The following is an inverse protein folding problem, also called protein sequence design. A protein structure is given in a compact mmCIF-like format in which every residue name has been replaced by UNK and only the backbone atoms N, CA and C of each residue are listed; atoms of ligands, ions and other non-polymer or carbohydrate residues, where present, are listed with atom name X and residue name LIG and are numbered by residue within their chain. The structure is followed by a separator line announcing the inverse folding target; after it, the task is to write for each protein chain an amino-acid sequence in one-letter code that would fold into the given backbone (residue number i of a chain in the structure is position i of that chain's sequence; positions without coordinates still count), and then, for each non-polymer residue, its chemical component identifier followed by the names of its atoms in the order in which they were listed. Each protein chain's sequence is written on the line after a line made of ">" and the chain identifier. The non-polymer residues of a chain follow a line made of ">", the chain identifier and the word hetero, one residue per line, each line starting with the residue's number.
data_IF_072197431831
#
_entry.id   IF_072197431831
#
_cell.length_a   1.000
_cell.length_b   1.000
_cell.length_c   1.000
_cell.angle_alpha   90.00
_cell.angle_beta   90.00
_cell.angle_gamma   90.00
#
_symmetry.space_group_name_H-M   'P 1'
#
loop_
_entity.id
_entity.type
_entity.pdbx_description
1 polymer ?
#
# COMPACT_ATOMS: atom_id res chain seq x y z
N UNK A 1 -0.68 -4.70 -17.91
CA UNK A 1 -0.68 -3.70 -16.96
C UNK A 1 -0.85 -4.19 -15.56
N UNK A 2 0.58 -3.91 -14.28
CA UNK A 2 0.30 -4.37 -13.00
C UNK A 2 -1.40 -3.72 -12.30
N UNK A 3 -1.62 -4.39 -11.36
CA UNK A 3 -2.57 -3.79 -10.64
C UNK A 3 -2.36 -4.20 -9.03
N UNK A 4 -2.85 -3.08 -8.30
CA UNK A 4 -2.63 -2.56 -6.74
C UNK A 4 -3.88 -2.80 -6.18
N UNK A 5 -4.17 -3.42 -5.11
CA UNK A 5 -5.05 -3.01 -4.49
C UNK A 5 -4.83 -2.95 -2.90
N UNK A 6 -5.29 -1.56 -2.24
CA UNK A 6 -4.35 -0.94 -1.12
C UNK A 6 -6.09 -0.18 -0.26
N UNK A 7 -5.62 -0.17 1.32
CA UNK A 7 -6.38 0.55 1.77
C UNK A 7 -6.50 1.43 1.43
N UNK A 8 -8.42 2.10 2.03
CA UNK A 8 -8.35 3.82 1.70
C UNK A 8 -7.54 4.75 2.77
N UNK A 9 -6.56 4.91 2.83
CA UNK A 9 -6.00 6.07 3.62
C UNK A 9 -4.53 6.61 3.46
N UNK A 10 -4.22 6.90 4.23
CA UNK A 10 -2.77 7.60 4.52
C UNK A 10 -1.45 6.39 3.75
N UNK A 11 -1.09 5.32 4.46
CA UNK A 11 -0.50 4.53 4.21
C UNK A 11 -0.88 3.58 3.32
N UNK A 12 -2.45 3.26 2.50
CA UNK A 12 -2.44 2.24 1.56
C UNK A 12 -2.39 2.98 0.30
N UNK A 13 -2.74 4.65 0.39
CA UNK A 13 -1.96 5.73 -1.02
C UNK A 13 -0.96 5.59 -1.22
N UNK A 14 -0.10 5.76 0.06
CA UNK A 14 1.71 5.92 0.01
C UNK A 14 2.09 4.48 -0.05
N UNK A 15 1.49 3.31 0.06
CA UNK A 15 2.18 2.37 -0.60
C UNK A 15 1.91 2.44 -2.53
N UNK A 16 0.64 2.74 -3.16
CA UNK A 16 0.40 2.77 -4.25
C UNK A 16 1.48 3.76 -4.63
N UNK A 17 1.97 4.88 -4.02
CA UNK A 17 2.88 6.16 -4.63
C UNK A 17 4.27 5.09 -4.63
N UNK A 18 4.82 4.42 -3.83
CA UNK A 18 5.89 3.63 -3.72
C UNK A 18 6.08 2.67 -4.90
N UNK A 19 4.98 1.86 -5.06
CA UNK A 19 4.92 1.41 -6.81
C UNK A 19 4.75 2.03 -8.12
N UNK A 20 4.22 3.25 -7.58
CA UNK A 20 4.61 4.56 -8.95
C UNK A 20 6.10 4.30 -9.43
N UNK A 21 6.96 4.45 -8.61
CA UNK A 21 7.95 5.03 -8.82
C UNK A 21 9.06 3.56 -8.77
N UNK A 22 8.83 2.50 -8.96
CA UNK A 22 9.11 0.83 -8.81
C UNK A 22 8.76 0.22 -10.12
N UNK A 23 7.70 0.78 -10.03
CA UNK A 23 6.96 -0.39 -11.66
C UNK A 23 6.53 0.75 -12.54
N UNK A 24 6.26 1.80 -12.36
CA UNK A 24 5.60 2.59 -13.27
C UNK A 24 3.92 2.75 -13.40
N UNK A 25 3.14 2.34 -14.14
CA UNK A 25 1.67 2.72 -14.43
C UNK A 25 1.11 1.59 -14.35
N UNK A 26 0.05 1.48 -13.28
CA UNK A 26 -0.40 0.31 -13.17
C UNK A 26 -1.99 0.49 -12.63
N UNK A 27 -2.66 -0.62 -12.56
CA UNK A 27 -4.20 -0.21 -12.64
C UNK A 27 -4.51 -0.17 -10.63
N UNK A 28 -4.96 0.65 -10.30
CA UNK A 28 -5.52 1.23 -9.23
C UNK A 28 -6.43 0.82 -8.48
N UNK A 29 -6.62 0.23 -6.96
CA UNK A 29 -8.02 0.16 -6.75
C UNK A 29 -7.71 0.19 -5.05
N UNK A 30 -8.46 1.03 -4.08
CA UNK A 30 -8.64 0.94 -2.73
C UNK A 30 -10.27 1.11 -2.14
N UNK A 31 -9.86 0.64 -1.10
CA UNK A 31 -11.03 -0.22 -0.57
C UNK A 31 -10.99 0.12 0.92
N UNK A 32 -12.33 -0.58 1.69
CA UNK A 32 -12.20 -0.11 3.29
C UNK A 32 -12.64 -1.94 3.80
N UNK A 33 -12.34 -1.99 4.99
CA UNK A 33 -11.98 -3.41 5.39
C UNK A 33 -13.35 -4.11 5.35
N UNK A 34 -14.34 -3.25 5.23
CA UNK A 34 -16.03 -3.99 4.86
C UNK A 34 -16.26 -4.54 3.37
N UNK A 35 -15.57 -4.04 2.58
CA UNK A 35 -15.68 -4.62 0.90
C UNK A 35 -14.43 -5.61 0.43
N UNK A 36 -13.61 -5.67 1.15
CA UNK A 36 -12.41 -6.60 0.57
C UNK A 36 -12.78 -7.74 -0.04
N UNK A 37 -13.72 -8.94 0.36
CA UNK A 37 -14.59 -9.85 -0.36
C UNK A 37 -15.07 -9.27 -1.77
N UNK A 38 -15.32 -8.16 -1.72
CA UNK A 38 -16.29 -7.91 -3.37
C UNK A 38 -14.79 -7.41 -4.04
N UNK A 39 -13.67 -6.76 -3.50
CA UNK A 39 -12.49 -6.40 -4.37
C UNK A 39 -11.61 -7.61 -4.52
N UNK A 40 -12.02 -8.52 -4.24
CA UNK A 40 -11.18 -9.96 -4.24
C UNK A 40 -11.47 -10.36 -5.70
N UNK A 41 -13.33 -10.28 -5.80
CA UNK A 41 -13.94 -10.72 -6.76
C UNK A 41 -13.59 -9.61 -8.14
N UNK A 42 -14.09 -8.12 -7.75
CA UNK A 42 -13.38 -7.09 -9.24
C UNK A 42 -11.69 -7.30 -9.23
N UNK A 43 -10.46 -8.18 -8.35
CA UNK A 43 -9.16 -8.79 -9.30
C UNK A 43 -9.25 -10.07 -9.82
N UNK A 44 -10.32 -10.97 -9.69
CA UNK A 44 -10.44 -11.81 -10.42
C UNK A 44 -10.81 -11.74 -11.52
N UNK A 45 -11.71 -10.76 -11.59
CA UNK A 45 -12.00 -10.52 -13.12
C UNK A 45 -11.44 -9.74 -13.45
N UNK A 46 -10.52 -8.57 -13.15
CA UNK A 46 -9.33 -7.91 -13.75
C UNK A 46 -8.28 -8.62 -13.90
N UNK A 47 -7.82 -9.74 -13.52
CA UNK A 47 -6.47 -10.44 -13.70
C UNK A 47 -7.51 -11.06 -15.18
N UNK A 48 -8.40 -11.69 -15.01
CA UNK A 48 -8.96 -12.97 -16.17
C UNK A 48 -8.93 -11.82 -17.63
N UNK A 49 -9.66 -10.89 -17.74
CA UNK A 49 -9.25 -9.55 -18.80
C UNK A 49 -7.92 -9.10 -19.26
N UNK A 50 -6.86 -8.74 -17.96
CA UNK A 50 -6.10 -7.90 -18.99
C UNK A 50 -4.89 -8.79 -18.18
N UNK A 51 -4.14 -9.54 -17.85
CA UNK A 51 -3.51 -10.79 -17.36
C UNK A 51 -2.00 -10.03 -16.70
N UNK A 52 -2.32 -9.28 -15.75
CA UNK A 52 -1.11 -8.64 -15.43
C UNK A 52 -0.32 -9.47 -15.05
N UNK A 53 1.46 -9.08 -14.99
CA UNK A 53 2.34 -9.76 -14.73
C UNK A 53 2.03 -9.95 -12.72
N UNK A 54 1.89 -8.37 -12.45
CA UNK A 54 1.61 -8.55 -10.93
C UNK A 54 0.83 -7.84 -10.24
N UNK A 55 -0.20 -8.30 -9.34
CA UNK A 55 -1.01 -8.16 -8.04
C UNK A 55 -0.20 -7.94 -6.84
N UNK A 56 -0.58 -6.52 -6.71
CA UNK A 56 0.27 -6.08 -5.24
C UNK A 56 -1.19 -5.86 -4.51
N UNK A 57 -1.27 -6.77 -3.13
CA UNK A 57 -2.47 -6.31 -2.09
C UNK A 57 -1.48 -5.65 -1.29
N UNK A 58 -1.85 -4.42 -0.59
CA UNK A 58 -1.41 -3.49 0.55
C UNK A 58 -2.22 -3.24 1.75
N UNK A 59 -1.71 -3.44 3.02
CA UNK A 59 -2.08 -2.57 4.03
C UNK A 59 -3.52 -2.84 3.93
N UNK A 60 -4.13 -4.21 4.25
CA UNK A 60 -5.29 -4.31 4.05
C UNK A 60 -5.63 -5.34 5.50
N UNK A 61 -6.24 -5.42 6.70
CA UNK A 61 -6.46 -6.08 7.39
C UNK A 61 -7.04 -7.28 7.02
N UNK A 62 -6.76 -8.58 6.29
CA UNK A 62 -7.46 -9.48 5.27
C UNK A 62 -7.81 -10.65 6.80
N UNK A 63 -8.87 -11.27 6.89
CA UNK A 63 -8.99 -12.66 7.83
C UNK A 63 -8.18 -13.50 7.14
N UNK A 64 -8.12 -14.83 7.21
CA UNK A 64 -7.73 -16.14 6.93
C UNK A 64 -8.56 -16.70 5.52
N UNK A 65 -9.41 -16.47 5.83
CA UNK A 65 -10.84 -17.06 4.74
C UNK A 65 -10.23 -15.79 3.62
N UNK A 66 -9.91 -14.82 4.00
CA UNK A 66 -10.12 -13.72 2.47
C UNK A 66 -8.43 -13.88 1.84
N UNK A 67 -7.23 -14.44 2.92
CA UNK A 67 -6.19 -14.67 2.46
C UNK A 67 -6.10 -16.20 1.69
N UNK A 68 -6.59 -17.47 1.99
CA UNK A 68 -7.20 -17.96 1.22
C UNK A 68 -7.82 -18.10 -0.32
N UNK A 69 -9.36 -16.76 -0.16
CA UNK A 69 -9.24 -16.54 -1.43
C UNK A 69 -8.48 -16.08 -2.33
N UNK A 70 -7.00 -15.40 -2.05
CA UNK A 70 -6.03 -14.69 -2.44
C UNK A 70 -5.09 -16.10 -3.11
N UNK A 71 -4.85 -16.64 -1.97
CA UNK A 71 -3.57 -17.78 -2.28
C UNK A 71 -4.41 -18.87 -3.96
N UNK A 72 -5.93 -18.83 -3.49
CA UNK A 72 -6.99 -19.12 -4.62
C UNK A 72 -6.79 -19.09 -5.73
N UNK A 73 -6.55 -17.69 -6.51
CA UNK A 73 -6.38 -16.38 -7.39
C UNK A 73 -4.81 -17.04 -7.69
N UNK A 74 -3.99 -16.79 -6.98
CA UNK A 74 -2.86 -17.62 -7.36
C UNK A 74 -2.80 -18.96 -7.89
N UNK A 75 -3.40 -19.84 -7.09
CA UNK A 75 -3.74 -21.36 -7.58
C UNK A 75 -3.99 -21.24 -9.16
N UNK A 76 -5.10 -20.80 -9.53
CA UNK A 76 -5.91 -20.17 -10.84
C UNK A 76 -4.67 -19.59 -11.87
N UNK A 77 -4.19 -18.30 -11.09
CA UNK A 77 -3.48 -17.77 -11.95
C UNK A 77 -2.03 -17.82 -12.37
N UNK A 78 -1.02 -18.89 -12.15
CA UNK A 78 0.08 -19.31 -12.19
C UNK A 78 0.98 -18.92 -12.67
N UNK A 79 0.98 -17.59 -14.08
CA UNK A 79 1.50 -17.12 -14.52
C UNK A 79 2.15 -15.30 -13.67
N UNK A 80 0.58 -15.43 -12.74
CA UNK A 80 0.60 -14.00 -12.15
C UNK A 80 1.53 -14.18 -10.96
N UNK A 81 2.29 -13.08 -9.93
CA UNK A 81 2.47 -12.86 -9.27
C UNK A 81 2.07 -12.12 -8.35
N UNK A 82 1.30 -12.95 -6.95
CA UNK A 82 0.73 -12.07 -5.96
C UNK A 82 2.07 -11.65 -5.11
N UNK A 83 1.91 -10.68 -4.42
CA UNK A 83 2.46 -10.14 -3.50
C UNK A 83 1.31 -9.44 -2.41
N UNK A 84 1.46 -9.76 -1.15
CA UNK A 84 0.29 -9.36 -0.23
C UNK A 84 1.37 -9.10 0.61
N UNK A 85 1.03 -7.78 1.56
CA UNK A 85 2.11 -6.58 2.59
C UNK A 85 1.49 -6.21 3.45
N UNK A 86 1.13 -5.96 4.28
CA UNK A 86 0.33 -5.75 5.44
C UNK A 86 1.17 -5.65 6.88
N UNK A 87 0.63 -4.55 7.95
CA UNK A 87 0.83 -4.20 9.15
C UNK A 87 -0.03 -5.02 10.16
N UNK A 88 -0.92 -5.14 9.94
CA UNK A 88 -2.32 -4.97 11.15
C UNK A 88 -1.67 -6.29 11.52
N UNK A 89 -2.76 -6.58 13.00
CA UNK A 89 -2.34 -8.00 13.56
C UNK A 89 -2.56 -9.14 12.88
N UNK A 90 -2.16 -10.53 12.88
CA UNK A 90 -2.82 -11.61 12.15
C UNK A 90 -2.11 -12.62 13.39
N UNK A 91 -3.04 -13.48 13.50
CA UNK A 91 -2.99 -13.94 14.71
C UNK A 91 -3.41 -15.54 14.12
N UNK A 92 -3.70 -15.90 12.79
CA UNK A 92 -3.70 -16.92 12.14
C UNK A 92 -2.21 -17.54 11.77
N UNK A 93 -2.34 -18.72 12.03
CA UNK A 93 -1.25 -19.47 11.11
C UNK A 93 -1.64 -19.80 9.35
N UNK A 94 -0.86 -18.87 8.64
CA UNK A 94 -0.79 -18.98 7.08
C UNK A 94 0.04 -19.26 6.50
N UNK A 95 0.72 -20.44 7.17
CA UNK A 95 2.33 -21.35 6.99
C UNK A 95 1.86 -22.48 5.54
N UNK A 96 0.64 -22.75 5.32
CA UNK A 96 0.12 -23.25 4.66
C UNK A 96 0.41 -22.83 3.12
N UNK A 97 -0.43 -21.50 3.22
CA UNK A 97 -0.46 -20.66 2.34
C UNK A 97 0.60 -20.40 0.89
N UNK A 98 1.43 -21.85 1.19
CA UNK A 98 2.82 -21.19 0.13
C UNK A 98 2.89 -21.81 -1.27
N UNK A 99 2.92 -20.63 -1.78
CA UNK A 99 3.19 -20.98 -3.59
C UNK A 99 3.73 -19.94 -4.13
N UNK A 100 4.87 -20.14 -4.97
CA UNK A 100 5.45 -20.11 -6.24
C UNK A 100 5.77 -19.13 -6.41
N UNK A 101 4.20 -18.57 -6.74
CA UNK A 101 3.78 -17.35 -7.23
C UNK A 101 3.04 -16.19 -6.39
N UNK A 102 3.06 -16.51 -5.00
CA UNK A 102 2.49 -16.03 -3.99
C UNK A 102 3.27 -15.45 -2.51
N UNK A 103 4.08 -14.48 -2.57
CA UNK A 103 4.45 -13.72 -1.41
C UNK A 103 3.93 -13.14 -0.32
N UNK A 104 4.02 -13.67 1.01
CA UNK A 104 3.18 -12.96 2.12
C UNK A 104 4.25 -12.06 2.53
N UNK A 105 4.06 -11.27 3.51
CA UNK A 105 4.77 -10.31 4.01
C UNK A 105 3.71 -9.65 5.06
N UNK A 106 4.07 -9.85 6.56
CA UNK A 106 3.11 -9.27 7.68
C UNK A 106 4.15 -9.22 8.61
N UNK A 107 4.21 -8.16 9.36
CA UNK A 107 5.26 -7.58 10.22
C UNK A 107 4.47 -6.60 10.69
N UNK A 108 4.42 -6.35 12.46
CA UNK A 108 4.02 -5.25 12.97
C UNK A 108 4.90 -4.37 13.59
N UNK A 109 5.99 -4.53 13.07
CA UNK A 109 7.19 -3.59 12.66
C UNK A 109 7.13 -2.28 12.49
N UNK A 110 6.64 -2.08 11.38
CA UNK A 110 6.52 -0.92 10.51
C UNK A 110 4.86 -0.97 9.55
N UNK A 111 4.68 0.10 9.60
CA UNK A 111 3.21 0.10 8.17
C UNK A 111 3.73 -0.31 7.10
N UNK A 112 2.94 -0.93 6.37
CA UNK A 112 2.68 -1.58 5.15
C UNK A 112 3.71 -0.48 3.81
N UNK A 113 3.25 0.66 3.77
CA UNK A 113 4.40 1.53 2.81
C UNK A 113 5.99 0.85 3.19
N UNK A 114 6.35 1.02 4.36
CA UNK A 114 8.00 0.73 4.72
C UNK A 114 8.14 -0.92 4.21
N UNK A 115 7.44 -2.03 4.74
CA UNK A 115 7.44 -3.11 4.61
C UNK A 115 7.68 -3.30 2.89
N UNK A 116 6.89 -2.80 2.38
CA UNK A 116 6.63 -2.37 0.61
C UNK A 116 8.19 -2.18 0.34
N UNK A 117 8.51 -0.51 0.66
CA UNK A 117 9.48 -0.16 0.12
C UNK A 117 10.37 -0.70 -0.19
N UNK A 118 11.00 -1.51 1.59
CA UNK A 118 12.41 -2.78 1.88
C UNK A 118 12.05 -3.79 0.88
N UNK A 119 10.87 -4.41 0.49
CA UNK A 119 10.36 -5.21 -0.70
C UNK A 119 11.24 -4.67 -1.67
N UNK A 120 11.06 -3.80 -2.20
CA UNK A 120 10.97 -3.46 -3.49
C UNK A 120 12.57 -2.89 -3.51
N UNK A 121 12.96 -2.15 -2.69
CA UNK A 121 14.38 -1.99 -2.69
C UNK A 121 15.27 -3.07 -2.89
N UNK A 122 15.12 -3.99 -1.96
CA UNK A 122 15.95 -5.32 -2.08
C UNK A 122 15.64 -6.20 -3.69
N UNK A 123 14.73 -6.18 -4.25
CA UNK A 123 14.30 -6.54 -5.62
C UNK A 123 14.72 -5.89 -6.71
N UNK A 124 15.04 -4.11 -6.40
CA UNK A 124 15.18 -3.92 -7.60
C UNK A 124 16.95 -3.26 -7.45
N UNK A 125 17.32 -3.42 -6.53
CA UNK A 125 18.57 -2.88 -5.97
C UNK A 125 18.86 -1.41 -6.13
N UNK A 126 17.66 -0.54 -6.24
CA UNK A 126 17.71 0.84 -6.52
C UNK A 126 16.81 1.30 -5.12
N UNK A 127 17.39 2.79 -4.60
CA UNK A 127 17.48 3.35 -3.46
C UNK A 127 16.56 4.62 -4.16
N UNK A 128 15.58 5.34 -3.64
CA UNK A 128 15.10 6.56 -3.57
C UNK A 128 14.92 7.71 -2.14
N UNK A 129 16.30 8.00 -2.09
CA UNK A 129 15.70 9.35 -1.03
C UNK A 129 14.97 9.76 -0.36
N UNK A 130 14.40 10.66 -1.40
CA UNK A 130 12.98 11.26 -1.33
C UNK A 130 12.06 10.89 -0.99
N UNK A 131 12.17 9.42 -1.78
CA UNK A 131 10.71 8.24 -1.67
C UNK A 131 11.06 7.99 -0.16
N UNK A 132 12.20 7.32 0.27
CA UNK A 132 12.38 6.72 1.85
C UNK A 132 11.90 7.90 2.75
N UNK A 133 12.55 9.02 2.48
CA UNK A 133 12.34 9.92 3.55
C UNK A 133 10.29 10.26 3.31
N UNK A 134 10.03 10.13 2.79
CA UNK A 134 8.25 10.22 2.72
C UNK A 134 7.30 9.24 3.22
N UNK A 135 8.79 7.53 2.81
CA UNK A 135 7.45 6.31 3.84
C UNK A 135 8.47 6.51 5.26
N UNK A 136 9.23 6.85 5.92
CA UNK A 136 9.73 7.40 7.31
C UNK A 136 8.35 8.35 7.89
N UNK A 137 7.85 9.22 6.77
CA UNK A 137 6.99 10.37 7.44
C UNK A 137 5.64 8.94 7.56
N UNK A 138 5.28 8.67 6.69
CA UNK A 138 3.71 7.95 6.72
C UNK A 138 4.28 6.94 7.74
N UNK A 139 5.51 5.91 8.15
CA UNK A 139 5.49 4.57 8.88
C UNK A 139 5.41 5.66 10.43
N UNK A 140 6.43 7.06 10.94
CA UNK A 140 5.59 7.74 11.89
C UNK A 140 4.61 7.94 12.46
N UNK A 141 3.64 8.25 11.76
CA UNK A 141 2.17 8.36 12.08
C UNK A 141 1.92 6.98 12.29
N UNK A 142 1.86 6.29 10.57
CA UNK A 142 1.08 5.06 10.93
C UNK A 142 0.85 4.51 12.06
N UNK A 143 2.56 4.08 12.47
CA UNK A 143 2.77 3.12 13.49
C UNK A 143 2.74 3.66 14.40
N UNK A 144 2.21 5.42 14.68
CA UNK A 144 1.86 6.00 16.39
C UNK A 144 2.63 6.54 17.13
N UNK A 145 4.32 6.71 16.41
CA UNK A 145 5.69 7.01 16.78
C UNK A 145 5.77 8.37 17.63
N UNK A 146 5.23 8.74 18.38
CA UNK A 146 4.61 10.22 19.05
C UNK A 146 5.68 11.27 18.72
N UNK A 147 7.16 10.44 19.52
CA UNK A 147 8.40 10.46 20.01
C UNK A 147 9.27 11.29 18.20
N UNK A 148 9.25 10.37 17.72
CA UNK A 148 9.43 10.28 16.27
C UNK A 148 9.98 11.66 15.42
N UNK A 149 10.77 12.39 14.99
CA UNK A 149 10.47 13.98 14.92
C UNK A 149 9.81 13.92 13.69
N UNK A 150 9.62 12.56 12.78
CA UNK A 150 8.65 12.88 11.36
C UNK A 150 7.03 12.86 11.80
N UNK A 151 6.63 12.14 12.95
CA UNK A 151 5.39 12.20 13.65
C UNK A 151 4.90 13.16 13.16
N UNK A 152 4.90 14.37 13.58
CA UNK A 152 4.01 15.87 13.31
C UNK A 152 4.25 15.77 11.46
N UNK A 153 4.47 15.68 10.76
CA UNK A 153 5.18 15.94 9.71
C UNK A 153 3.91 14.63 8.93
N UNK A 154 3.70 13.21 9.42
CA UNK A 154 3.17 12.52 8.75
C UNK A 154 1.41 12.71 9.41
N UNK A 155 1.25 13.25 10.48
CA UNK A 155 -0.05 13.89 10.91
C UNK A 155 -0.49 15.32 9.52
N UNK A 156 0.22 15.89 9.68
CA UNK A 156 0.16 16.81 7.95
C UNK A 156 0.10 16.27 6.99
N UNK A 157 0.52 15.41 6.35
CA UNK A 157 0.11 14.88 5.39
C UNK A 157 -1.15 13.51 5.29
N UNK A 158 -1.59 13.25 6.54
CA UNK A 158 -2.72 12.38 6.99
C UNK A 158 -3.80 13.22 6.67
N UNK A 159 -3.79 14.83 7.57
CA UNK A 159 -4.93 15.83 7.19
C UNK A 159 -4.97 16.54 5.98
N UNK A 160 -4.17 16.65 5.20
CA UNK A 160 -4.43 17.01 3.84
C UNK A 160 -4.71 15.64 3.01
N UNK A 161 -4.47 14.53 3.41
CA UNK A 161 -5.36 13.08 2.45
C UNK A 161 -6.68 13.38 2.90
N UNK A 162 -6.65 13.81 3.62
CA UNK A 162 -8.51 13.52 4.15
C UNK A 162 -9.00 14.87 3.71
N UNK A 163 -8.43 16.30 3.75
CA UNK A 163 -8.74 16.59 3.12
C UNK A 163 -9.26 17.24 1.53
N UNK A 164 -8.04 16.73 0.76
CA UNK A 164 -7.96 16.44 -0.68
C UNK A 164 -8.62 15.47 -0.75
N UNK A 165 -8.94 14.51 -0.25
CA UNK A 165 -9.15 13.10 -0.71
C UNK A 165 -8.33 12.99 -1.67
N UNK A 166 -8.58 11.22 -1.73
CA UNK A 166 -7.64 10.17 -2.66
C UNK A 166 -7.41 10.45 -3.85
N UNK A 167 -7.60 10.96 -5.08
CA UNK A 167 -7.44 11.48 -6.22
C UNK A 167 -6.85 12.60 -6.36
N UNK A 168 -7.06 13.60 -5.47
CA UNK A 168 -5.81 14.96 -5.21
C UNK A 168 -4.81 14.93 -4.68
N UNK A 169 -4.94 13.76 -3.88
CA UNK A 169 -3.55 13.47 -2.85
C UNK A 169 -2.89 12.55 -3.65
N UNK A 170 -3.51 11.73 -4.74
CA UNK A 170 -2.52 10.79 -5.58
C UNK A 170 -2.09 12.19 -6.32
N UNK A 171 -3.06 12.82 -7.44
CA UNK A 171 -1.91 13.66 -8.65
C UNK A 171 -0.95 14.59 -8.05
N UNK A 172 -1.21 15.08 -6.58
CA UNK A 172 -0.07 15.80 -6.04
C UNK A 172 1.57 15.15 -5.49
N UNK A 173 0.96 14.37 -5.01
CA UNK A 173 2.47 13.16 -4.20
C UNK A 173 2.88 12.16 -5.13
N UNK A 174 1.77 11.53 -5.93
CA UNK A 174 2.94 10.43 -7.17
C UNK A 174 3.73 10.36 -7.44
N UNK A 175 4.37 11.84 -7.86
CA UNK A 175 6.03 11.97 -8.52
C UNK A 175 6.79 13.07 -7.83
N UNK A 176 5.96 13.87 -6.66
CA UNK A 176 6.58 14.64 -5.74
C UNK A 176 6.00 14.37 -4.28
N UNK A 177 7.07 13.85 -3.80
CA UNK A 177 7.07 13.52 -2.12
C UNK A 177 6.89 14.73 -1.30
N UNK A 178 6.78 16.20 -1.22
CA UNK A 178 7.13 17.39 -0.88
C UNK A 178 6.08 18.11 -0.50
N UNK A 179 5.65 18.88 0.93
CA UNK A 179 4.39 19.46 1.19
C UNK A 179 5.15 20.79 1.10
N UNK A 180 4.09 21.60 0.06
CA UNK A 180 4.19 22.67 -0.64
C UNK A 180 3.57 23.84 0.49
N UNK A 181 4.08 25.47 0.35
CA UNK A 181 3.44 26.29 1.17
C UNK A 181 2.13 26.05 1.09
N UNK A 182 1.55 25.81 -0.12
CA UNK A 182 -0.06 26.15 -0.35
C UNK A 182 -0.73 25.41 1.07
N UNK A 183 -0.28 24.03 0.59
CA UNK A 183 -0.15 22.73 1.75
C UNK A 183 -0.44 23.13 2.84
N UNK A 184 0.53 23.94 3.34
CA UNK A 184 1.05 24.37 4.88
C UNK A 184 -0.03 25.36 5.64
N UNK A 185 -0.75 25.98 4.33
CA UNK A 185 -1.65 27.20 4.43
C UNK A 185 -2.97 26.36 4.52
N UNK A 186 -3.22 25.85 4.02
CA UNK A 186 -4.78 24.64 3.73
C UNK A 186 -4.27 23.93 5.45
N UNK A 187 -3.34 22.98 5.77
CA UNK A 187 -3.57 22.55 7.05
C UNK A 187 -3.71 23.66 7.87
N UNK A 188 -2.80 24.84 8.10
CA UNK A 188 -2.91 25.83 9.55
C UNK A 188 -4.62 26.80 9.31
N UNK A 189 -5.73 26.13 8.36
CA UNK A 189 -6.85 26.65 8.13
C UNK A 189 -7.68 25.72 8.99
N UNK A 190 -7.10 24.01 9.02
CA UNK A 190 -7.71 23.16 9.76
C UNK A 190 -7.87 22.98 10.96
N UNK A 191 -6.89 23.28 11.58
CA UNK A 191 -6.24 23.33 13.29
C UNK A 191 -6.86 24.78 13.88
#
# INVERSE_FOLDING_TARGET
>A
MNVALSHYDLDGISCQIVLRKYIGEFTKFNTGYNKIDNYIKILDEHIFNNSPKFVFITDLAFTIEQLEKVNALAQKYKSVKFIFIDHHPFDDDFGHLKRDNLKIIISKKYSATILLLKYLEKKSNKIYSDLRDFCNIVNAFDTWLEDDKDFKKGLLYNELFWKYGLNVFWNKFKDNYRVSLNDKETYKKLI
#
